data_IF_017017479676
#
_entry.id   IF_017017479676
#
_cell.length_a   1.000
_cell.length_b   1.000
_cell.length_c   1.000
_cell.angle_alpha   90.00
_cell.angle_beta   90.00
_cell.angle_gamma   90.00
#
_symmetry.space_group_name_H-M   'P 1'
#
loop_
_entity.id
_entity.type
_entity.pdbx_description
1 polymer ?
#
# COMPACT_ATOMS: atom_id res chain seq x y z
N UNK A 1 4.27 -3.72 9.94
CA UNK A 1 4.45 -2.69 8.87
C UNK A 1 3.98 -3.35 7.48
N UNK A 2 4.77 -4.31 7.15
CA UNK A 2 4.29 -4.75 5.58
C UNK A 2 2.78 -5.99 5.41
N UNK A 3 2.67 -6.05 6.89
CA UNK A 3 1.20 -6.98 6.92
C UNK A 3 0.22 -5.73 6.76
N UNK A 4 0.32 -4.64 7.75
CA UNK A 4 -0.73 -3.58 7.86
C UNK A 4 -0.60 -2.89 6.92
N UNK A 5 -0.01 -2.84 5.69
CA UNK A 5 0.10 -2.38 4.45
C UNK A 5 -1.26 -3.34 3.64
N UNK A 6 -0.72 -4.84 3.70
CA UNK A 6 -1.92 -5.79 2.89
C UNK A 6 -2.96 -5.52 3.23
N UNK A 7 -3.43 -5.40 4.86
CA UNK A 7 -4.95 -5.32 5.21
C UNK A 7 -5.24 -3.56 5.10
N UNK A 8 -4.73 -3.11 4.90
CA UNK A 8 -5.13 -1.69 4.71
C UNK A 8 -5.92 -1.75 3.47
N UNK A 9 -5.29 -2.36 2.45
CA UNK A 9 -5.14 -2.59 0.95
C UNK A 9 -6.47 -3.47 0.81
N UNK A 10 -5.60 -4.43 1.19
CA UNK A 10 -7.22 -5.37 1.20
C UNK A 10 -9.28 -4.92 1.62
N UNK A 11 -8.83 -4.02 2.97
CA UNK A 11 -9.93 -4.00 3.31
C UNK A 11 -10.17 -2.90 2.33
N UNK A 12 -9.70 -2.34 1.33
CA UNK A 12 -9.34 -1.24 0.75
C UNK A 12 -10.41 0.16 1.56
N UNK A 13 -9.23 0.15 2.92
CA UNK A 13 -9.25 1.52 4.05
C UNK A 13 -8.31 2.70 3.30
N UNK A 14 -8.52 3.46 2.72
CA UNK A 14 -7.73 4.51 2.27
C UNK A 14 -7.63 5.33 3.27
N UNK A 15 -8.05 4.83 4.54
CA UNK A 15 -7.61 6.36 5.76
C UNK A 15 -6.62 5.74 6.22
N UNK A 16 -6.79 4.16 6.85
CA UNK A 16 -5.60 3.44 7.48
C UNK A 16 -4.40 3.26 6.47
N UNK A 17 -4.50 3.22 5.14
CA UNK A 17 -3.28 3.37 4.28
C UNK A 17 -3.03 4.76 4.55
N UNK A 18 -3.50 5.85 4.05
CA UNK A 18 -2.88 7.18 4.54
C UNK A 18 -2.10 7.43 5.73
N UNK A 19 -2.08 6.70 6.58
CA UNK A 19 -1.40 6.48 8.03
C UNK A 19 0.57 6.14 7.80
N UNK A 20 0.18 5.42 6.62
CA UNK A 20 0.72 4.62 6.53
C UNK A 20 2.20 4.97 5.82
N UNK A 21 1.71 6.53 5.05
CA UNK A 21 2.44 7.48 4.03
C UNK A 21 3.57 8.27 4.76
N UNK A 22 4.94 8.67 4.50
CA UNK A 22 5.87 9.49 5.12
C UNK A 22 5.22 10.66 5.49
N UNK A 23 4.43 11.29 4.39
CA UNK A 23 3.74 12.50 4.52
C UNK A 23 2.14 12.77 4.84
N UNK A 24 1.69 13.34 5.60
CA UNK A 24 0.24 13.38 5.75
C UNK A 24 -0.28 13.83 4.24
N UNK A 25 -1.61 12.72 4.24
CA UNK A 25 -2.49 13.01 2.72
C UNK A 25 -3.32 13.62 3.01
N UNK A 26 -3.46 14.40 1.99
CA UNK A 26 -4.75 15.16 1.88
C UNK A 26 -5.85 14.37 1.77
N UNK A 27 -6.97 15.07 2.23
CA UNK A 27 -8.46 14.28 2.30
C UNK A 27 -8.86 13.96 0.73
N UNK A 28 -8.21 15.01 -0.10
CA UNK A 28 -8.65 15.10 -1.51
C UNK A 28 -7.94 13.83 -1.95
N UNK A 29 -6.74 13.50 -1.71
CA UNK A 29 -5.82 12.06 -2.19
C UNK A 29 -6.55 11.06 -1.68
N UNK A 30 -6.81 10.90 -0.67
CA UNK A 30 -7.18 9.67 0.12
C UNK A 30 -8.81 9.27 -0.61
N UNK A 31 -10.04 10.51 -0.76
CA UNK A 31 -11.24 10.28 -1.43
C UNK A 31 -11.16 9.95 -2.74
N UNK A 32 -10.01 9.91 -3.87
CA UNK A 32 -9.49 9.77 -4.98
C UNK A 32 -9.00 8.27 -4.68
N UNK A 33 -8.28 8.35 -3.65
CA UNK A 33 -7.79 6.64 -3.70
C UNK A 33 -9.46 5.78 -3.09
N UNK A 34 -10.00 6.17 -2.18
CA UNK A 34 -11.20 5.45 -2.04
C UNK A 34 -11.93 5.14 -3.37
N UNK A 35 -12.58 5.80 -4.33
CA UNK A 35 -13.32 6.17 -5.21
C UNK A 35 -12.53 5.04 -6.56
N UNK A 36 -11.00 5.02 -6.25
CA UNK A 36 -10.87 4.12 -7.01
C UNK A 36 -10.27 2.42 -6.73
N UNK A 37 -10.53 2.92 -5.32
CA UNK A 37 -10.87 0.84 -4.86
C UNK A 37 -12.08 0.59 -4.79
N UNK A 38 -13.20 1.82 -4.41
CA UNK A 38 -14.52 0.89 -4.81
C UNK A 38 -15.25 0.44 -5.86
N UNK A 39 -14.14 1.50 -7.09
CA UNK A 39 -14.73 0.99 -8.46
C UNK A 39 -13.71 -0.85 -8.91
N UNK A 40 -12.24 -0.83 -8.57
CA UNK A 40 -11.94 -2.17 -8.21
C UNK A 40 -12.54 -3.27 -7.68
N UNK A 41 -13.45 -2.83 -6.92
CA UNK A 41 -14.36 -4.19 -6.05
C UNK A 41 -13.21 -4.89 -5.57
N UNK A 42 -13.94 -6.17 -4.71
CA UNK A 42 -13.15 -6.82 -3.98
C UNK A 42 -11.79 -7.17 -4.26
N UNK A 43 -10.53 -7.01 -3.94
CA UNK A 43 -9.39 -6.65 -3.94
C UNK A 43 -8.95 -8.09 -3.00
N UNK A 44 -8.03 -8.77 -3.34
CA UNK A 44 -7.18 -9.65 -2.11
C UNK A 44 -5.80 -8.88 -2.62
N UNK A 45 -5.23 -8.76 -1.38
CA UNK A 45 -3.72 -8.33 -1.72
C UNK A 45 -3.06 -9.37 -0.92
N UNK A 46 -1.74 -10.13 -1.49
CA UNK A 46 -0.74 -10.77 -0.49
C UNK A 46 0.73 -10.08 -0.93
N UNK A 47 1.35 -10.80 0.10
CA UNK A 47 3.05 -10.46 -0.54
C UNK A 47 3.68 -11.27 -0.92
N UNK A 48 4.57 -10.42 -2.52
CA UNK A 48 5.20 -11.75 -2.95
C UNK A 48 6.56 -11.98 -2.76
N UNK A 49 7.12 -12.99 -1.95
CA UNK A 49 8.29 -12.87 -0.98
C UNK A 49 8.52 -12.09 0.20
N UNK A 50 10.08 -11.73 0.01
CA UNK A 50 10.77 -10.69 0.89
C UNK A 50 10.91 -9.53 0.10
N UNK A 51 10.49 -8.19 1.26
CA UNK A 51 10.89 -7.02 0.87
C UNK A 51 12.51 -7.04 0.64
N UNK A 52 12.58 -6.14 -0.28
CA UNK A 52 14.01 -5.91 -0.99
C UNK A 52 14.57 -4.23 -0.35
N UNK A 53 15.22 -4.85 1.00
CA UNK A 53 15.91 -3.71 2.16
C UNK A 53 17.15 -3.30 1.40
N UNK A 54 17.30 -2.10 0.94
CA UNK A 54 18.27 -1.42 0.48
C UNK A 54 18.58 0.27 1.76
N UNK A 55 19.45 -0.10 2.82
CA UNK A 55 19.67 1.15 3.67
C UNK A 55 18.01 1.63 4.26
N UNK A 56 17.95 2.62 4.18
CA UNK A 56 16.63 3.03 4.57
C UNK A 56 15.26 3.16 2.89
N UNK A 57 15.99 2.20 2.28
CA UNK A 57 15.02 2.16 0.93
C UNK A 57 14.62 0.52 1.19
N UNK A 58 13.11 0.57 0.85
CA UNK A 58 12.95 -0.64 0.88
C UNK A 58 11.69 -0.66 -0.68
N UNK A 59 11.68 -2.29 -0.93
CA UNK A 59 10.86 -2.25 -1.83
C UNK A 59 10.14 -3.34 -1.30
N UNK A 60 8.48 -3.71 -1.60
CA UNK A 60 7.59 -4.55 -1.04
C UNK A 60 6.82 -5.21 -2.35
N UNK A 61 6.72 -6.13 -2.89
CA UNK A 61 5.86 -6.36 -3.59
C UNK A 61 4.91 -6.99 -3.23
N UNK A 62 3.40 -6.56 -3.85
CA UNK A 62 2.02 -6.70 -3.23
C UNK A 62 1.41 -7.68 -4.72
N UNK A 63 1.04 -8.61 -4.61
CA UNK A 63 0.05 -9.19 -5.69
C UNK A 63 -1.14 -8.51 -5.04
N UNK A 64 -2.21 -8.30 -6.16
CA UNK A 64 -3.41 -7.29 -5.96
C UNK A 64 -4.33 -8.41 -6.87
N UNK A 65 -4.85 -9.09 -6.27
CA UNK A 65 -5.80 -10.27 -7.37
C UNK A 65 -7.37 -9.53 -6.89
N UNK A 66 -7.95 -9.36 -8.80
CA UNK A 66 -9.49 -8.69 -8.62
C UNK A 66 -10.36 -9.59 -9.35
N UNK A 67 -11.19 -8.88 -10.17
CA UNK A 67 -12.11 -9.95 -11.20
C UNK A 67 -12.09 -9.97 -12.25
N UNK A 68 -10.65 -10.90 -12.89
CA UNK A 68 -10.18 -11.25 -14.23
C UNK A 68 -9.10 -11.29 -14.29
N UNK A 69 -8.06 -11.32 -12.76
CA UNK A 69 -6.50 -12.15 -13.09
C UNK A 69 -5.87 -11.16 -11.21
N UNK A 70 -4.34 -11.15 -11.76
CA UNK A 70 -3.59 -10.79 -10.52
C UNK A 70 -2.71 -10.09 -11.37
N UNK A 71 -2.51 -8.84 -10.67
CA UNK A 71 -1.04 -7.82 -10.63
C UNK A 71 -0.20 -7.52 -10.16
N UNK A 72 1.34 -7.99 -9.81
CA UNK A 72 2.13 -7.79 -8.95
C UNK A 72 2.22 -6.83 -9.08
N UNK A 73 2.27 -5.65 -8.00
CA UNK A 73 2.83 -4.01 -7.93
C UNK A 73 3.98 -3.78 -7.09
N UNK A 74 4.80 -3.04 -7.12
CA UNK A 74 6.63 -2.96 -6.74
C UNK A 74 5.68 -2.17 -5.38
N UNK A 75 5.67 -1.14 -4.86
CA UNK A 75 5.39 -0.49 -3.53
C UNK A 75 6.55 -0.02 -2.38
N UNK A 76 7.27 1.15 -3.20
CA UNK A 76 8.53 1.66 -2.23
C UNK A 76 8.24 2.15 -0.61
N UNK A 77 8.78 1.81 0.19
CA UNK A 77 8.84 2.32 1.12
C UNK A 77 10.43 3.00 1.27
N UNK A 78 10.04 4.21 2.39
CA UNK A 78 11.61 4.58 3.10
C UNK A 78 11.35 4.82 4.40
N UNK A 79 12.23 4.21 5.13
CA UNK A 79 12.62 5.05 6.47
C UNK A 79 13.06 5.95 7.05
N UNK A 80 11.87 6.80 7.38
CA UNK A 80 12.03 7.97 7.99
C UNK A 80 11.67 8.07 9.67
N UNK A 81 12.58 9.12 10.45
CA UNK A 81 12.52 8.83 11.82
C UNK A 81 12.86 7.28 12.45
N UNK A 82 13.25 6.38 11.99
CA UNK A 82 13.37 4.93 12.35
C UNK A 82 11.95 3.98 12.13
N UNK A 83 11.14 5.20 11.46
CA UNK A 83 9.42 4.14 10.78
C UNK A 83 9.61 3.91 9.47
N UNK A 84 9.44 2.97 8.98
CA UNK A 84 9.05 2.62 7.40
C UNK A 84 7.51 3.59 6.99
N UNK A 85 7.43 3.76 6.09
CA UNK A 85 6.57 5.09 5.39
C UNK A 85 6.24 4.96 3.90
N UNK A 86 5.05 4.73 3.06
CA UNK A 86 5.16 4.63 2.29
C UNK A 86 5.16 6.35 1.66
N UNK A 87 6.74 6.76 0.23
CA UNK A 87 6.93 7.48 0.29
C UNK A 87 5.56 8.54 -0.71
N UNK A 88 4.79 9.93 -0.57
CA UNK A 88 3.71 10.14 -1.11
C UNK A 88 4.32 11.32 -1.69
#
# INVERSE_FOLDING_TARGET
MARTLVDAITRADSAEFGTLACKPQTAAALKELQAKWDAAGPLRVSLVGQPAIAGDDATVTVRVEGTGGHKETPFPLRRENGRWCVPG
#
